data_IF_197484340903
#
_entry.id   IF_197484340903
#
_cell.length_a   1.000
_cell.length_b   1.000
_cell.length_c   1.000
_cell.angle_alpha   90.00
_cell.angle_beta   90.00
_cell.angle_gamma   90.00
#
_symmetry.space_group_name_H-M   'P 1'
#
loop_
_entity.id
_entity.type
_entity.pdbx_description
1 polymer ?
#
# COMPACT_ATOMS: atom_id res chain seq x y z
N UNK A 1 14.69 35.77 -24.28
CA UNK A 1 13.43 35.64 -24.21
C UNK A 1 13.05 35.04 -23.25
N UNK A 2 11.72 35.97 -22.30
CA UNK A 2 11.58 35.06 -20.69
C UNK A 2 10.50 33.99 -21.43
N UNK A 3 10.83 32.90 -20.33
CA UNK A 3 9.85 31.49 -19.84
C UNK A 3 8.61 31.96 -19.84
N UNK A 4 7.43 32.11 -20.23
CA UNK A 4 6.47 32.17 -19.48
C UNK A 4 6.33 31.30 -18.28
N UNK A 5 6.18 32.08 -16.96
CA UNK A 5 5.71 31.76 -16.11
C UNK A 5 4.05 31.45 -15.87
N UNK A 6 3.61 30.01 -16.57
CA UNK A 6 2.77 29.58 -16.49
C UNK A 6 2.25 28.76 -15.06
N UNK A 7 1.54 29.45 -14.56
CA UNK A 7 0.95 29.21 -12.99
C UNK A 7 0.74 28.23 -13.16
N UNK A 8 1.28 27.21 -11.98
CA UNK A 8 0.98 25.80 -12.12
C UNK A 8 -0.20 26.27 -11.37
N UNK A 9 -1.21 25.30 -11.83
CA UNK A 9 -2.97 26.15 -11.03
C UNK A 9 -2.81 24.77 -9.56
N UNK A 10 -3.02 25.92 -9.06
CA UNK A 10 -3.02 25.36 -7.81
C UNK A 10 -4.01 24.51 -7.13
N UNK A 11 -3.49 23.13 -7.28
CA UNK A 11 -4.84 21.56 -7.12
C UNK A 11 -5.36 21.84 -5.56
N UNK A 12 -6.14 22.64 -5.75
CA UNK A 12 -7.42 22.71 -4.83
C UNK A 12 -7.83 21.20 -4.63
N UNK A 13 -7.10 20.39 -4.11
CA UNK A 13 -7.68 18.95 -3.34
C UNK A 13 -9.01 19.34 -2.97
N UNK A 14 -10.27 18.50 -3.46
CA UNK A 14 -11.54 19.15 -3.09
C UNK A 14 -11.52 18.03 -1.62
N UNK A 15 -12.18 19.31 -0.50
CA UNK A 15 -12.46 18.96 0.57
C UNK A 15 -13.11 17.57 0.59
N UNK A 16 -12.41 16.74 1.16
CA UNK A 16 -13.10 15.14 1.50
C UNK A 16 -14.83 15.66 2.02
N UNK A 17 -15.73 15.33 0.84
CA UNK A 17 -17.52 15.06 1.53
C UNK A 17 -17.26 14.14 2.41
N UNK A 18 -17.44 13.91 3.95
CA UNK A 18 -17.61 13.39 4.54
C UNK A 18 -18.69 11.98 3.79
N UNK A 19 -17.52 10.68 3.74
CA UNK A 19 -18.45 9.49 3.53
C UNK A 19 -18.79 8.84 4.56
N UNK A 20 -20.43 8.98 5.13
CA UNK A 20 -21.13 8.16 5.91
C UNK A 20 -20.70 7.09 6.55
N UNK A 21 -19.57 6.68 7.00
CA UNK A 21 -18.86 5.56 7.19
C UNK A 21 -19.73 4.67 7.81
N UNK A 22 -21.44 4.60 7.77
CA UNK A 22 -22.53 4.03 7.81
C UNK A 22 -21.74 2.34 7.95
N UNK A 23 -20.59 1.95 8.37
CA UNK A 23 -20.07 0.75 8.56
C UNK A 23 -21.27 0.11 9.05
N UNK A 24 -21.98 -1.22 8.46
CA UNK A 24 -23.32 -1.33 9.70
C UNK A 24 -22.93 -2.55 10.08
N UNK A 25 -22.73 -2.58 11.71
CA UNK A 25 -22.07 -3.35 12.52
C UNK A 25 -22.20 -5.21 12.14
N UNK A 26 -21.41 -5.75 11.06
CA UNK A 26 -21.22 -6.84 11.22
C UNK A 26 -20.69 -7.36 12.03
N UNK A 27 -21.24 -8.18 13.02
CA UNK A 27 -20.72 -8.50 14.21
C UNK A 27 -20.35 -10.11 13.01
N UNK A 28 -18.69 -10.09 13.53
CA UNK A 28 -18.23 -11.80 12.85
C UNK A 28 -18.75 -12.68 13.47
N UNK A 29 -18.89 -14.05 12.50
CA UNK A 29 -18.95 -15.45 13.12
C UNK A 29 -18.02 -15.57 14.74
N UNK A 30 -18.25 -16.37 15.44
CA UNK A 30 -17.70 -16.55 16.05
C UNK A 30 -15.98 -17.59 15.50
N UNK A 31 -16.28 -18.59 14.48
CA UNK A 31 -15.11 -19.20 13.94
C UNK A 31 -14.57 -17.93 13.25
N UNK A 32 -14.55 -16.67 12.79
CA UNK A 32 -14.11 -15.83 12.24
C UNK A 32 -13.23 -14.88 13.18
N UNK A 33 -13.71 -14.84 14.60
CA UNK A 33 -13.25 -13.69 15.13
C UNK A 33 -12.14 -14.19 15.39
N UNK A 34 -11.29 -13.01 15.30
CA UNK A 34 -9.87 -12.73 15.78
C UNK A 34 -9.47 -13.09 17.32
N UNK A 35 -9.47 -14.33 17.60
CA UNK A 35 -8.86 -14.77 19.30
C UNK A 35 -7.47 -14.72 19.62
N UNK A 36 -7.03 -13.71 19.50
CA UNK A 36 -5.69 -13.42 20.16
C UNK A 36 -4.85 -14.27 21.06
N UNK A 37 -5.42 -14.74 22.11
CA UNK A 37 -5.19 -15.79 23.31
C UNK A 37 -4.65 -17.38 22.14
N UNK A 38 -5.53 -17.41 21.11
CA UNK A 38 -4.49 -18.72 20.62
C UNK A 38 -3.46 -18.55 19.84
N UNK A 39 -2.70 -17.35 19.66
CA UNK A 39 -1.83 -16.63 19.06
C UNK A 39 -0.71 -16.28 19.56
N UNK A 40 -0.64 -16.59 21.11
CA UNK A 40 0.28 -16.54 22.21
C UNK A 40 1.90 -16.30 21.75
N UNK A 41 2.08 -17.10 21.02
CA UNK A 41 3.32 -17.24 20.34
C UNK A 41 3.98 -16.09 19.49
N UNK A 42 4.85 -15.21 20.33
CA UNK A 42 5.75 -13.94 19.75
C UNK A 42 6.91 -15.00 18.98
N UNK A 43 6.24 -15.10 17.09
CA UNK A 43 7.70 -15.56 16.86
C UNK A 43 8.63 -14.32 16.42
N UNK A 44 9.76 -14.25 16.92
CA UNK A 44 10.47 -13.29 15.88
C UNK A 44 11.43 -13.47 15.29
N UNK A 45 11.25 -13.49 13.86
CA UNK A 45 11.92 -13.25 12.49
C UNK A 45 13.86 -13.03 13.24
N UNK A 46 13.48 -12.04 14.27
CA UNK A 46 15.41 -11.62 14.46
C UNK A 46 15.24 -10.14 13.62
N UNK A 47 16.53 -9.42 14.27
CA UNK A 47 16.93 -7.53 13.06
C UNK A 47 17.69 -8.11 11.62
N UNK A 48 16.89 -7.68 10.38
CA UNK A 48 17.49 -7.34 9.53
C UNK A 48 18.73 -6.64 9.39
N UNK A 49 20.02 -7.10 9.86
CA UNK A 49 21.45 -6.77 10.41
C UNK A 49 22.25 -7.55 9.74
N UNK A 50 22.34 -8.22 8.65
CA UNK A 50 23.12 -9.11 8.27
C UNK A 50 23.01 -8.40 6.38
N UNK A 51 24.11 -8.32 6.11
CA UNK A 51 24.33 -8.01 4.59
C UNK A 51 24.59 -9.13 3.57
N UNK A 52 24.45 -8.40 2.33
CA UNK A 52 24.63 -9.38 1.19
C UNK A 52 26.23 -9.02 0.47
N UNK A 53 26.76 -9.71 0.53
CA UNK A 53 28.25 -9.32 -0.30
C UNK A 53 28.19 -9.41 -1.83
N UNK A 54 27.44 -9.31 -2.51
CA UNK A 54 26.97 -9.11 -3.69
C UNK A 54 26.09 -7.91 -4.13
N UNK A 55 25.39 -7.98 -3.57
CA UNK A 55 23.90 -6.98 -3.54
C UNK A 55 24.16 -5.66 -2.37
N UNK A 56 24.44 -6.21 -1.58
CA UNK A 56 24.76 -5.04 -0.36
C UNK A 56 23.12 -5.13 0.71
N UNK A 57 21.96 -5.92 0.15
CA UNK A 57 21.03 -5.86 0.42
C UNK A 57 20.98 -6.84 2.19
N UNK A 58 20.37 -5.89 2.70
CA UNK A 58 20.20 -6.55 4.54
C UNK A 58 19.27 -8.02 4.58
N UNK A 59 19.64 -8.73 4.94
CA UNK A 59 18.82 -10.25 5.61
C UNK A 59 18.91 -10.29 6.79
N UNK A 60 17.49 -11.17 7.41
CA UNK A 60 17.36 -11.95 8.07
C UNK A 60 18.42 -13.15 8.49
N UNK A 61 18.77 -13.51 10.10
CA UNK A 61 19.49 -14.72 10.17
C UNK A 61 19.15 -15.83 9.81
N UNK A 62 19.26 -16.21 9.08
CA UNK A 62 18.82 -17.89 9.06
C UNK A 62 18.20 -18.16 7.39
N UNK A 63 18.38 -16.52 6.43
CA UNK A 63 18.09 -16.92 5.26
C UNK A 63 19.28 -17.01 4.44
N UNK A 64 19.04 -17.91 3.45
CA UNK A 64 19.25 -18.82 2.48
C UNK A 64 20.36 -17.59 1.88
N UNK A 65 21.53 -17.83 0.85
CA UNK A 65 22.29 -16.96 0.32
C UNK A 65 21.45 -16.51 -0.61
N UNK A 66 21.15 -17.11 -1.13
CA UNK A 66 20.03 -17.32 -2.51
C UNK A 66 19.00 -16.36 -2.52
N UNK A 67 18.64 -15.64 -1.41
CA UNK A 67 17.11 -15.11 -1.09
C UNK A 67 17.65 -13.65 -1.68
N UNK A 68 18.00 -13.16 -1.89
CA UNK A 68 18.22 -11.59 -2.29
C UNK A 68 18.78 -11.49 -3.90
N UNK A 69 20.09 -12.12 -4.36
CA UNK A 69 20.69 -11.65 -5.89
C UNK A 69 20.82 -13.63 -6.34
N UNK A 70 20.02 -14.97 -5.52
CA UNK A 70 20.47 -15.80 -6.36
C UNK A 70 21.86 -16.01 -6.13
N UNK A 71 22.72 -15.82 -4.78
CA UNK A 71 24.02 -15.53 -4.06
C UNK A 71 25.13 -15.21 -5.35
N UNK A 72 24.26 -13.85 -5.79
CA UNK A 72 25.48 -13.40 -6.71
C UNK A 72 25.05 -13.60 -8.51
N UNK A 73 24.37 -14.53 -8.96
CA UNK A 73 23.77 -14.76 -9.80
C UNK A 73 22.99 -13.86 -11.03
N UNK A 74 22.08 -13.07 -10.23
CA UNK A 74 21.41 -11.96 -10.70
C UNK A 74 22.17 -10.22 -10.19
N UNK A 75 22.67 -8.92 -11.05
CA UNK A 75 22.98 -8.47 -11.13
C UNK A 75 21.87 -7.21 -10.44
N UNK A 76 21.99 -7.18 -9.57
CA UNK A 76 20.80 -5.13 -9.51
C UNK A 76 21.30 -4.15 -9.55
N UNK A 77 20.61 -3.68 -10.41
CA UNK A 77 21.25 -2.14 -10.71
C UNK A 77 20.59 -1.42 -9.59
N UNK A 78 21.66 -0.29 -8.99
CA UNK A 78 21.20 0.66 -8.48
C UNK A 78 20.13 1.26 -8.59
N UNK A 79 19.26 1.69 -7.54
CA UNK A 79 17.81 2.58 -7.80
C UNK A 79 18.59 3.54 -8.27
N UNK A 80 17.23 4.03 -9.14
CA UNK A 80 17.69 5.11 -9.81
C UNK A 80 16.79 6.17 -8.57
N UNK A 81 17.86 7.45 -8.39
CA UNK A 81 17.32 8.63 -7.59
C UNK A 81 15.73 9.10 -7.56
N UNK A 82 14.65 9.03 -6.32
CA UNK A 82 13.27 9.43 -6.61
C UNK A 82 13.64 11.06 -7.71
N UNK A 83 12.91 11.21 -8.28
CA UNK A 83 12.13 12.37 -8.72
C UNK A 83 12.19 13.35 -7.70
N UNK A 84 12.84 14.94 -8.15
CA UNK A 84 12.69 15.94 -7.12
C UNK A 84 11.36 15.89 -6.06
N UNK A 85 10.49 16.12 -6.64
CA UNK A 85 8.93 16.25 -5.96
C UNK A 85 8.51 14.78 -5.04
N UNK A 86 9.16 13.36 -5.38
CA UNK A 86 9.34 12.58 -4.68
C UNK A 86 10.32 12.86 -3.22
N UNK A 87 11.10 12.74 -3.73
CA UNK A 87 12.10 12.79 -2.65
C UNK A 87 12.51 14.05 -1.69
N UNK A 88 11.63 15.11 -2.02
CA UNK A 88 11.26 16.25 -1.59
C UNK A 88 10.61 15.90 -0.24
N UNK A 89 9.16 14.83 -0.65
CA UNK A 89 7.92 14.34 0.28
C UNK A 89 8.60 13.52 1.10
N UNK A 90 9.93 12.80 0.60
CA UNK A 90 10.04 11.00 1.53
C UNK A 90 11.13 11.79 2.62
N UNK A 91 12.28 12.89 2.11
CA UNK A 91 13.00 13.05 2.92
C UNK A 91 12.63 13.55 4.30
N UNK A 92 11.37 13.82 4.78
CA UNK A 92 11.25 14.14 6.58
C UNK A 92 11.62 15.37 7.01
N UNK A 93 12.49 16.25 5.84
CA UNK A 93 13.00 17.84 6.47
C UNK A 93 11.46 18.80 5.92
N UNK A 94 11.16 18.87 4.97
CA UNK A 94 10.00 19.89 4.85
C UNK A 94 8.57 19.66 5.96
N UNK A 95 7.88 21.17 6.32
CA UNK A 95 6.52 21.02 6.74
C UNK A 95 5.87 19.74 6.16
N UNK A 96 5.84 19.72 4.60
CA UNK A 96 4.48 18.86 3.77
C UNK A 96 5.35 17.25 3.69
N UNK A 97 6.92 17.30 3.76
CA UNK A 97 7.14 15.98 3.59
C UNK A 97 6.84 15.08 5.32
N UNK A 98 6.64 15.86 6.43
CA UNK A 98 6.61 15.22 7.48
C UNK A 98 5.00 15.12 7.87
N UNK A 99 3.92 16.00 6.87
CA UNK A 99 2.69 15.71 7.16
C UNK A 99 2.20 14.84 6.36
N UNK A 100 2.97 14.50 4.40
CA UNK A 100 3.11 13.15 4.00
C UNK A 100 3.35 12.24 4.57
N UNK A 101 4.57 11.75 5.18
CA UNK A 101 4.74 10.84 5.56
C UNK A 101 3.60 10.26 6.78
N UNK A 102 3.72 11.43 7.92
CA UNK A 102 2.28 11.25 8.71
C UNK A 102 0.83 10.16 7.87
N UNK A 103 0.65 10.43 7.31
CA UNK A 103 -0.46 10.57 6.52
C UNK A 103 -0.51 9.60 5.23
N UNK A 104 0.39 9.09 4.73
CA UNK A 104 0.86 8.42 3.62
C UNK A 104 -0.05 7.60 3.39
N UNK A 105 -0.93 6.42 4.74
CA UNK A 105 -1.42 5.52 4.57
C UNK A 105 -2.93 5.83 3.60
N UNK A 106 -3.60 7.78 4.46
CA UNK A 106 -4.73 8.27 3.82
C UNK A 106 -4.79 8.39 2.28
N UNK A 107 -3.14 9.17 1.89
CA UNK A 107 -3.17 9.55 0.71
C UNK A 107 -3.11 7.97 -0.49
N UNK A 108 -2.34 7.08 0.64
CA UNK A 108 -2.89 6.01 -0.66
C UNK A 108 -3.88 5.70 -1.00
N UNK A 109 -4.81 5.40 0.20
CA UNK A 109 -6.29 4.97 0.49
C UNK A 109 -7.10 5.45 -0.72
N UNK A 110 -6.59 6.85 -0.74
CA UNK A 110 -7.71 8.05 -1.39
C UNK A 110 -7.00 7.76 -3.02
N UNK A 111 -5.53 7.57 -3.40
CA UNK A 111 -5.72 6.67 -4.76
C UNK A 111 -5.99 5.22 -4.97
N UNK A 112 -6.44 4.66 -4.08
CA UNK A 112 -6.86 3.23 -4.15
C UNK A 112 -8.32 2.97 -4.57
N UNK A 113 -8.80 4.03 -6.24
CA UNK A 113 -9.76 4.25 -6.73
C UNK A 113 -9.95 3.03 -7.30
N UNK A 114 -9.91 1.78 -6.64
CA UNK A 114 -10.67 0.62 -7.27
C UNK A 114 -12.29 0.78 -8.08
N UNK A 115 -12.86 1.20 -9.04
CA UNK A 115 -14.15 0.83 -9.43
C UNK A 115 -14.43 -0.26 -9.64
N UNK A 116 -15.43 -0.87 -9.28
CA UNK A 116 -16.03 -1.90 -9.67
C UNK A 116 -17.12 -2.09 -10.99
N UNK A 117 -16.51 -2.29 -11.59
CA UNK A 117 -17.66 -2.51 -13.04
C UNK A 117 -18.40 -3.75 -12.68
N UNK A 118 -19.90 -3.50 -12.28
CA UNK A 118 -20.87 -4.41 -11.19
C UNK A 118 -21.81 -4.82 -12.46
N UNK A 119 -22.14 -6.03 -12.86
CA UNK A 119 -23.11 -6.66 -13.60
C UNK A 119 -24.19 -7.66 -12.37
N UNK A 120 -25.00 -7.03 -11.63
CA UNK A 120 -25.85 -7.91 -11.11
C UNK A 120 -26.51 -9.12 -11.73
N UNK A 121 -25.99 -10.57 -11.43
CA UNK A 121 -25.93 -11.39 -11.31
C UNK A 121 -27.47 -12.23 -10.89
N UNK A 122 -28.89 -12.70 -11.32
CA UNK A 122 -29.40 -12.74 -10.73
C UNK A 122 -29.90 -14.35 -11.47
N UNK A 123 -29.15 -15.51 -9.90
CA UNK A 123 -29.00 -16.65 -10.35
C UNK A 123 -30.46 -17.33 -10.44
N UNK A 124 -31.11 -18.26 -11.16
CA UNK A 124 -32.56 -18.42 -11.02
C UNK A 124 -32.93 -19.23 -10.30
N UNK A 125 -33.75 -19.09 -9.25
CA UNK A 125 -34.24 -20.02 -8.07
C UNK A 125 -33.92 -18.71 -6.70
N UNK A 126 -33.98 -19.82 -5.37
CA UNK A 126 -34.12 -19.33 -3.75
C UNK A 126 -32.38 -19.17 -3.81
N UNK A 127 -31.87 -18.42 -4.06
CA UNK A 127 -30.79 -18.24 -3.15
C UNK A 127 -29.98 -16.65 -2.12
N UNK A 128 -29.82 -17.05 -1.17
CA UNK A 128 -29.83 -16.05 -0.09
C UNK A 128 -28.22 -15.47 -0.30
N UNK A 129 -27.61 -15.91 -1.27
CA UNK A 129 -26.30 -14.55 -1.73
C UNK A 129 -26.53 -13.78 -2.65
N UNK A 130 -26.29 -12.62 -2.50
CA UNK A 130 -25.91 -11.31 -3.25
C UNK A 130 -24.89 -11.74 -3.88
N UNK A 131 -24.75 -12.20 -5.50
CA UNK A 131 -23.59 -12.60 -6.33
C UNK A 131 -23.17 -10.97 -7.02
N UNK A 132 -22.34 -10.43 -6.59
CA UNK A 132 -21.36 -9.05 -7.60
C UNK A 132 -20.63 -9.67 -8.10
N UNK A 133 -20.89 -9.74 -9.97
CA UNK A 133 -19.93 -9.92 -10.74
C UNK A 133 -19.22 -8.73 -11.47
N UNK A 134 -18.12 -8.74 -11.42
CA UNK A 134 -17.44 -6.95 -11.73
C UNK A 134 -15.76 -7.18 -11.71
N UNK A 135 -15.34 -6.59 -13.18
CA UNK A 135 -13.89 -5.78 -13.11
C UNK A 135 -13.87 -4.93 -12.34
N UNK A 136 -12.22 -4.88 -11.85
CA UNK A 136 -11.88 -3.92 -11.05
C UNK A 136 -11.09 -3.18 -12.40
N UNK A 137 -11.61 -1.60 -11.78
CA UNK A 137 -11.11 -0.81 -12.80
C UNK A 137 -10.14 0.45 -12.11
N UNK A 138 -8.99 0.57 -12.09
CA UNK A 138 -7.92 1.61 -11.63
C UNK A 138 -8.20 2.43 -12.07
N UNK A 139 -8.59 3.57 -11.62
CA UNK A 139 -8.77 4.93 -11.89
C UNK A 139 -7.61 5.61 -12.22
#
# INVERSE_FOLDING_TARGET
MPVPQDAVPELQMPVPQEIDLAVPEITLPKGLRYEPENFKQEFSIGSLRANCLHCAAYKFPGETPAMCCSNGKVDLQPLPALPSPLNELFGGEALNSKHFLENIRTYNAVFQLTSLGCKEANPRGWNPQFRIQGQLYWI
#
